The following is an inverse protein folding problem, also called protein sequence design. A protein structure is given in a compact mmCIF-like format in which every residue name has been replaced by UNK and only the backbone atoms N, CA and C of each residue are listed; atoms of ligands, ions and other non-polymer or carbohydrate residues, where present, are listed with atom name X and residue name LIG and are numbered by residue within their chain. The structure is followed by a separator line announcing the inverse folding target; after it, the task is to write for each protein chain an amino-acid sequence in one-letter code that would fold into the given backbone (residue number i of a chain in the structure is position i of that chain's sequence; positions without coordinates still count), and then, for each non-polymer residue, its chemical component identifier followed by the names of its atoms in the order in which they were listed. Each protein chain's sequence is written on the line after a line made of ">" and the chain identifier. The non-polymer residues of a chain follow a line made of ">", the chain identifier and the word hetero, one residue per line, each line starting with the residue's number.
data_IF_883904919188
#
_entry.id   IF_883904919188
#
_cell.length_a   1.000
_cell.length_b   1.000
_cell.length_c   1.000
_cell.angle_alpha   90.00
_cell.angle_beta   90.00
_cell.angle_gamma   90.00
#
_symmetry.space_group_name_H-M   'P 1'
#
loop_
_entity.id
_entity.type
_entity.pdbx_description
1 polymer ?
#
# COMPACT_ATOMS: atom_id res chain seq x y z
N UNK A 1 9.97 -48.14 46.33
CA UNK A 1 10.22 -49.23 44.95
C UNK A 1 9.63 -48.11 44.19
N UNK A 2 10.23 -48.65 42.97
CA UNK A 2 9.43 -48.13 41.23
C UNK A 2 8.74 -47.17 41.00
N UNK A 3 8.38 -46.46 39.98
CA UNK A 3 9.92 -46.47 38.70
C UNK A 3 9.19 -45.02 37.51
N UNK A 4 9.94 -44.88 37.29
CA UNK A 4 10.05 -43.47 36.20
C UNK A 4 9.38 -44.19 34.89
N UNK A 5 8.24 -43.11 34.06
CA UNK A 5 8.25 -42.87 32.96
C UNK A 5 8.47 -41.23 32.19
N UNK A 6 9.92 -41.26 31.42
CA UNK A 6 9.89 -40.02 30.92
C UNK A 6 9.30 -40.45 29.63
N UNK A 7 8.82 -39.52 29.13
CA UNK A 7 8.22 -38.90 27.71
C UNK A 7 8.92 -37.94 27.30
N UNK A 8 9.85 -37.85 26.36
CA UNK A 8 10.30 -37.13 25.76
C UNK A 8 9.96 -37.18 23.84
N UNK A 9 9.65 -36.21 23.43
CA UNK A 9 9.39 -35.99 22.21
C UNK A 9 10.14 -34.97 21.53
N UNK A 10 10.76 -35.09 20.64
CA UNK A 10 11.60 -33.78 19.55
C UNK A 10 11.07 -33.34 18.50
N UNK A 11 11.03 -31.94 18.57
CA UNK A 11 11.15 -30.99 17.41
C UNK A 11 10.08 -31.65 16.62
N UNK A 12 8.89 -30.37 16.46
CA UNK A 12 9.09 -29.56 15.34
C UNK A 12 8.54 -28.63 15.18
N UNK A 13 8.78 -27.25 14.70
CA UNK A 13 8.39 -26.07 13.86
C UNK A 13 7.37 -25.18 15.38
N UNK A 14 8.57 -24.37 15.50
CA UNK A 14 8.00 -22.31 15.75
C UNK A 14 7.64 -22.36 14.50
N UNK A 15 6.13 -22.22 14.11
CA UNK A 15 5.48 -21.53 13.19
C UNK A 15 5.55 -20.34 14.06
N UNK A 16 6.76 -19.64 13.29
CA UNK A 16 6.31 -17.57 13.72
C UNK A 16 5.43 -17.63 12.75
N UNK A 17 4.38 -17.77 13.07
CA UNK A 17 2.92 -16.68 12.98
C UNK A 17 3.13 -15.55 12.45
N UNK A 18 4.10 -15.37 11.44
CA UNK A 18 4.20 -13.87 10.54
C UNK A 18 2.69 -13.33 10.69
N UNK A 19 2.14 -12.70 11.45
CA UNK A 19 1.12 -11.52 11.37
C UNK A 19 0.70 -11.62 10.26
N UNK A 20 -0.25 -12.14 9.86
CA UNK A 20 -1.20 -11.64 8.90
C UNK A 20 -0.91 -10.45 7.92
N UNK A 21 -0.70 -10.77 6.69
CA UNK A 21 -0.05 -9.53 6.08
C UNK A 21 -1.66 -8.44 5.96
N UNK A 22 -1.92 -7.11 6.28
CA UNK A 22 -2.74 -6.73 6.24
C UNK A 22 -3.72 -6.85 5.08
N UNK A 23 -4.73 -7.36 5.66
CA UNK A 23 -6.16 -7.62 4.85
C UNK A 23 -6.29 -6.30 3.57
N UNK A 24 -5.75 -6.74 2.10
CA UNK A 24 -6.03 -5.32 1.47
C UNK A 24 -7.25 -4.75 1.39
N UNK A 25 -7.12 -3.81 2.15
CA UNK A 25 -8.71 -2.97 2.30
C UNK A 25 -8.67 -2.08 0.88
N UNK A 26 -8.18 -2.69 -0.08
CA UNK A 26 -8.08 -1.60 -1.37
C UNK A 26 -9.06 -2.52 -2.28
N UNK A 27 -10.24 -1.35 -3.09
CA UNK A 27 -11.23 -1.92 -4.09
C UNK A 27 -10.28 -1.19 -5.33
N UNK A 28 -10.47 -1.99 -6.37
CA UNK A 28 -10.17 -1.73 -7.35
C UNK A 28 -11.18 -1.49 -8.92
N UNK A 29 -11.77 -0.19 -9.07
CA UNK A 29 -12.87 0.13 -10.00
C UNK A 29 -12.06 0.98 -10.95
N UNK A 30 -12.72 1.08 -12.50
CA UNK A 30 -12.21 1.88 -12.93
C UNK A 30 -10.51 1.80 -13.70
N UNK A 31 -10.16 0.52 -13.63
CA UNK A 31 -8.35 0.87 -13.06
C UNK A 31 -7.65 1.36 -12.25
N UNK A 32 -8.19 2.06 -10.97
CA UNK A 32 -7.90 3.21 -9.52
C UNK A 32 -8.03 1.65 -8.34
N UNK A 33 -7.13 1.78 -7.94
CA UNK A 33 -7.26 1.05 -6.87
C UNK A 33 -7.26 2.02 -5.46
N UNK A 34 -8.41 1.85 -4.75
CA UNK A 34 -8.45 2.62 -3.56
C UNK A 34 -8.76 2.02 -2.44
N UNK A 35 -7.75 2.57 -1.40
CA UNK A 35 -7.65 1.89 -0.31
C UNK A 35 -8.70 2.53 0.77
N UNK A 36 -9.12 2.42 1.47
CA UNK A 36 -10.07 3.49 2.48
C UNK A 36 -9.67 3.66 4.20
N UNK A 37 -10.26 4.54 4.48
CA UNK A 37 -10.27 4.74 5.87
C UNK A 37 -8.15 4.47 6.18
N UNK A 38 -7.66 5.07 5.47
CA UNK A 38 -6.31 5.23 5.75
C UNK A 38 -6.00 5.89 6.56
N UNK A 39 -5.11 6.04 7.09
CA UNK A 39 -4.77 6.60 8.50
C UNK A 39 -3.55 7.57 8.39
N UNK A 40 -3.42 8.69 8.50
CA UNK A 40 -2.28 9.82 8.20
C UNK A 40 -1.68 9.91 9.67
N UNK A 41 -0.28 10.04 9.26
CA UNK A 41 0.53 10.51 10.59
C UNK A 41 0.00 11.59 11.09
N UNK A 42 -0.90 12.38 10.82
CA UNK A 42 -1.74 13.60 11.90
C UNK A 42 -3.21 12.84 12.38
N UNK A 43 -3.33 11.54 12.29
CA UNK A 43 -4.32 11.17 12.67
C UNK A 43 -5.65 11.22 11.90
N UNK A 44 -5.25 11.55 10.55
CA UNK A 44 -6.71 11.74 9.41
C UNK A 44 -6.90 10.66 8.53
N UNK A 45 -8.65 10.42 8.88
CA UNK A 45 -8.73 9.38 7.83
C UNK A 45 -9.08 9.35 6.97
N UNK A 46 -8.55 9.30 5.78
CA UNK A 46 -8.37 9.67 4.00
C UNK A 46 -9.00 8.25 3.35
N UNK A 47 -9.45 8.67 1.68
CA UNK A 47 -9.66 7.48 1.44
C UNK A 47 -8.19 7.52 0.07
N UNK A 48 -7.64 6.74 -0.43
CA UNK A 48 -6.19 6.88 -0.89
C UNK A 48 -6.40 6.27 -1.74
N UNK A 49 -6.32 6.75 -3.39
CA UNK A 49 -6.45 6.35 -4.65
C UNK A 49 -5.75 6.42 -5.65
N UNK A 50 -5.00 5.44 -5.94
CA UNK A 50 -3.92 5.57 -7.24
C UNK A 50 -3.95 4.53 -8.62
N UNK A 51 -4.06 5.75 -9.36
CA UNK A 51 -3.77 5.22 -11.14
C UNK A 51 -2.73 4.13 -10.93
N UNK A 52 -3.93 2.47 -11.59
CA UNK A 52 -2.70 1.63 -12.20
C UNK A 52 -2.05 1.47 -13.58
N UNK A 53 -3.19 2.40 -14.53
CA UNK A 53 -3.03 2.46 -15.91
C UNK A 53 -1.38 3.12 -15.79
N UNK A 54 -0.15 2.96 -16.48
CA UNK A 54 0.40 4.18 -17.00
C UNK A 54 -0.04 5.58 -17.82
N UNK A 55 -1.06 5.13 -18.46
CA UNK A 55 -1.97 5.99 -19.21
C UNK A 55 -2.28 7.33 -18.99
N UNK A 56 -3.04 6.99 -17.52
CA UNK A 56 -3.23 7.90 -17.07
C UNK A 56 -2.74 9.06 -16.37
N UNK A 57 -1.32 8.56 -16.20
CA UNK A 57 -0.36 9.46 -15.53
C UNK A 57 -0.17 10.77 -16.25
N UNK A 58 0.57 11.86 -15.44
CA UNK A 58 0.53 13.17 -16.24
C UNK A 58 1.87 13.18 -17.13
N UNK A 59 1.89 13.84 -17.94
CA UNK A 59 3.13 14.21 -19.07
C UNK A 59 4.37 13.92 -18.42
N UNK A 60 4.42 14.78 -17.65
CA UNK A 60 5.69 15.20 -16.55
C UNK A 60 5.86 13.55 -16.06
N UNK A 61 4.96 12.50 -15.92
CA UNK A 61 5.89 11.90 -15.07
C UNK A 61 7.18 11.18 -15.51
N UNK A 62 6.89 10.90 -16.83
CA UNK A 62 8.45 10.43 -17.61
C UNK A 62 10.04 11.20 -16.53
N UNK A 63 9.44 13.09 -16.83
CA UNK A 63 10.76 13.78 -16.41
C UNK A 63 10.96 13.56 -14.87
N UNK A 64 9.79 13.10 -13.96
CA UNK A 64 9.88 13.14 -12.23
C UNK A 64 10.88 11.22 -12.79
N UNK A 65 10.51 10.64 -13.10
CA UNK A 65 11.17 9.23 -13.05
C UNK A 65 12.70 9.66 -13.50
N UNK A 66 13.20 10.58 -14.62
CA UNK A 66 14.95 10.59 -15.07
C UNK A 66 15.29 11.80 -14.10
N UNK A 67 14.47 12.60 -13.44
CA UNK A 67 14.89 13.18 -11.96
C UNK A 67 15.33 12.58 -10.74
N UNK A 68 14.79 11.48 -10.20
CA UNK A 68 14.30 10.32 -9.32
C UNK A 68 13.42 11.07 -8.37
N UNK A 69 12.63 11.80 -8.81
CA UNK A 69 11.90 12.69 -8.00
C UNK A 69 10.78 11.46 -7.43
N UNK A 70 11.35 11.04 -6.18
CA UNK A 70 10.57 9.79 -6.05
C UNK A 70 8.79 10.61 -5.00
N UNK A 71 9.11 11.70 -4.60
CA UNK A 71 8.00 12.57 -4.02
C UNK A 71 6.62 12.63 -5.19
N UNK A 72 7.38 13.43 -6.26
CA UNK A 72 6.75 13.62 -7.14
C UNK A 72 5.82 12.48 -8.44
N UNK A 73 6.40 11.24 -8.22
CA UNK A 73 6.45 10.40 -8.85
C UNK A 73 4.95 9.78 -7.95
N UNK A 74 5.36 9.79 -6.71
CA UNK A 74 4.04 9.80 -6.14
C UNK A 74 2.57 9.98 -6.03
N UNK A 75 2.94 11.69 -5.82
CA UNK A 75 2.04 12.55 -6.39
C UNK A 75 1.50 12.35 -7.81
N UNK A 76 2.22 11.78 -8.67
CA UNK A 76 1.50 11.73 -9.71
C UNK A 76 0.71 10.29 -10.01
N UNK A 77 1.14 9.64 -9.64
CA UNK A 77 0.14 8.08 -9.49
C UNK A 77 -1.11 8.37 -8.96
N UNK A 78 -1.04 9.93 -7.88
CA UNK A 78 -2.73 9.93 -7.37
C UNK A 78 -4.11 10.63 -8.08
N UNK A 79 -4.93 10.45 -8.57
CA UNK A 79 -5.71 10.88 -9.17
C UNK A 79 -5.99 12.40 -8.63
N UNK A 80 -6.31 13.58 -9.40
CA UNK A 80 -6.67 14.78 -8.51
C UNK A 80 -7.16 15.27 -7.36
N UNK A 81 -8.38 14.23 -7.21
CA UNK A 81 -9.40 14.13 -6.27
C UNK A 81 -8.54 13.98 -4.84
N UNK A 82 -7.89 12.60 -4.87
CA UNK A 82 -6.91 12.49 -3.50
C UNK A 82 -6.07 13.46 -3.43
N UNK A 83 -5.06 14.28 -4.44
CA UNK A 83 -4.19 14.90 -4.16
C UNK A 83 -4.58 16.07 -3.39
N UNK A 84 -6.16 16.89 -4.13
CA UNK A 84 -6.58 17.70 -3.29
C UNK A 84 -7.11 17.24 -1.86
N UNK A 85 -7.64 16.02 -2.04
CA UNK A 85 -7.91 15.96 -0.53
C UNK A 85 -6.84 15.76 0.39
N UNK A 86 -5.89 15.18 0.41
CA UNK A 86 -4.40 14.93 1.01
C UNK A 86 -4.19 16.77 1.41
N UNK A 87 -3.82 17.28 0.22
CA UNK A 87 -3.39 18.86 0.60
C UNK A 87 -4.68 19.52 1.54
N UNK A 88 -6.03 19.29 1.15
CA UNK A 88 -7.07 19.56 2.29
C UNK A 88 -6.59 19.35 3.74
N UNK A 89 -6.65 17.95 3.90
CA UNK A 89 -6.32 17.36 5.17
C UNK A 89 -4.87 17.54 6.36
N UNK A 90 -4.18 18.24 4.98
CA UNK A 90 -2.72 18.93 5.93
C UNK A 90 -1.53 17.65 5.60
N UNK A 91 -1.94 16.80 4.37
CA UNK A 91 -0.84 15.71 4.36
C UNK A 91 0.67 15.90 4.28
N UNK A 92 1.47 15.46 4.80
CA UNK A 92 2.84 16.15 4.62
C UNK A 92 3.67 15.22 4.23
N UNK A 93 5.12 15.63 3.81
CA UNK A 93 6.13 14.54 2.72
C UNK A 93 6.62 13.11 3.65
N UNK A 94 5.81 13.27 4.88
CA UNK A 94 6.11 12.15 5.66
C UNK A 94 5.01 11.04 5.45
N UNK A 95 4.07 11.73 5.73
CA UNK A 95 2.77 10.92 5.29
C UNK A 95 2.81 10.39 3.70
N UNK A 96 3.36 10.96 2.68
CA UNK A 96 3.54 10.63 1.35
C UNK A 96 4.90 9.53 1.42
N UNK A 97 5.29 9.40 2.18
CA UNK A 97 6.67 8.31 2.27
C UNK A 97 6.34 7.31 3.04
N UNK A 98 5.39 7.40 4.33
CA UNK A 98 5.31 6.22 5.31
C UNK A 98 3.97 5.65 5.05
N UNK A 99 3.26 6.25 4.35
CA UNK A 99 1.16 6.16 4.29
C UNK A 99 1.14 5.82 2.71
N UNK A 100 1.36 6.69 1.89
CA UNK A 100 1.28 6.86 0.31
C UNK A 100 2.23 5.53 -0.51
N UNK A 101 3.14 5.48 0.09
CA UNK A 101 4.11 4.89 -0.86
C UNK A 101 4.04 3.83 -0.40
N UNK A 102 3.29 3.09 0.41
CA UNK A 102 2.92 1.56 0.56
C UNK A 102 2.15 1.32 -0.35
N UNK A 103 0.76 1.88 -0.33
CA UNK A 103 -0.20 1.78 -0.84
C UNK A 103 0.01 1.90 -2.10
N UNK A 104 0.76 2.99 -3.11
CA UNK A 104 1.31 2.73 -4.27
C UNK A 104 2.13 1.51 -4.71
N UNK A 105 2.85 1.25 -3.76
CA UNK A 105 3.50 -0.39 -4.07
C UNK A 105 2.77 -1.18 -3.77
N UNK A 106 1.32 -1.46 -3.05
CA UNK A 106 0.40 -2.40 -3.33
C UNK A 106 0.22 -2.34 -4.83
N UNK A 107 -0.63 -0.91 -4.81
CA UNK A 107 -1.49 -0.92 -6.32
C UNK A 107 -0.58 -1.55 -7.48
N UNK A 108 1.05 -1.15 -7.60
CA UNK A 108 1.71 -1.42 -8.32
C UNK A 108 2.12 -3.23 -8.69
N UNK A 109 2.07 -3.88 -7.55
CA UNK A 109 1.99 -5.11 -6.97
C UNK A 109 0.84 -5.78 -7.58
N UNK A 110 -0.27 -5.29 -7.77
CA UNK A 110 -1.49 -5.94 -8.38
C UNK A 110 -1.53 -6.69 -10.01
N UNK A 111 -1.71 -7.80 -9.77
CA UNK A 111 -1.29 -8.58 -11.27
C UNK A 111 -2.27 -7.81 -12.51
N UNK A 112 -2.06 -7.99 -13.47
CA UNK A 112 -3.03 -7.36 -14.35
C UNK A 112 -4.11 -7.47 -15.07
N UNK A 113 -4.62 -8.90 -14.64
CA UNK A 113 -6.14 -9.54 -14.81
C UNK A 113 -6.69 -8.61 -13.20
N UNK A 114 -6.36 -7.59 -12.64
CA UNK A 114 -7.01 -7.25 -11.36
C UNK A 114 -6.64 -5.69 -12.08
N UNK A 115 -5.87 -5.36 -12.16
CA UNK A 115 -5.66 -3.67 -12.42
C UNK A 115 -6.85 -3.32 -13.95
N UNK A 116 -7.04 -4.63 -14.73
CA UNK A 116 -8.33 -4.37 -16.33
C UNK A 116 -9.21 -4.84 -15.96
N UNK A 117 -9.48 -4.98 -14.30
CA UNK A 117 -11.14 -5.82 -13.86
C UNK A 117 -12.15 -4.65 -14.25
N UNK A 118 -12.85 -4.73 -15.16
CA UNK A 118 -13.91 -3.87 -15.92
C UNK A 118 -15.43 -4.22 -14.57
#
# INVERSE_FOLDING_TARGET
>A
MATAKKNTTKKNDEVEVLDPAPEVKGTVENRIYTEKDVELTNGALVDVSVLLDNDDLPASFASLVAEGNVGGMLMAKLPEKTRKLLDWVGATQKDLREVIAPIVRRADELPESEKYKK
#
